data_IF_665204433665
#
_entry.id   IF_665204433665
#
_cell.length_a   1.000
_cell.length_b   1.000
_cell.length_c   1.000
_cell.angle_alpha   90.00
_cell.angle_beta   90.00
_cell.angle_gamma   90.00
#
_symmetry.space_group_name_H-M   'P 1'
#
loop_
_entity.id
_entity.type
_entity.pdbx_description
1 polymer ?
#
# COMPACT_ATOMS: atom_id res chain seq x y z
N UNK A 1 -2.09 -14.30 44.35
CA UNK A 1 -1.23 -15.73 43.33
C UNK A 1 -1.58 -16.25 42.08
N UNK A 2 -3.13 -16.86 42.60
CA UNK A 2 -3.66 -18.25 41.87
C UNK A 2 -3.97 -17.24 40.75
N UNK A 3 -4.73 -15.96 40.75
CA UNK A 3 -5.49 -15.25 39.61
C UNK A 3 -4.20 -14.59 38.32
N UNK A 4 -3.11 -14.00 38.92
CA UNK A 4 -2.39 -13.48 38.42
C UNK A 4 -1.46 -14.64 37.44
N UNK A 5 -1.26 -16.03 37.75
CA UNK A 5 -0.94 -17.11 36.54
C UNK A 5 -1.76 -17.39 35.56
N UNK A 6 -3.19 -17.29 35.52
CA UNK A 6 -4.14 -17.17 34.00
C UNK A 6 -3.79 -15.91 33.32
N UNK A 7 -3.98 -14.70 34.10
CA UNK A 7 -3.71 -13.74 33.27
C UNK A 7 -2.64 -13.69 32.53
N UNK A 8 -1.86 -14.28 33.09
CA UNK A 8 -0.02 -14.26 32.16
C UNK A 8 0.04 -14.57 30.98
N UNK A 9 -0.79 -16.37 31.22
CA UNK A 9 -1.07 -16.85 30.53
C UNK A 9 -2.04 -16.69 29.18
N UNK A 10 -2.81 -15.62 29.58
CA UNK A 10 -4.16 -15.11 28.51
C UNK A 10 -2.87 -14.28 27.75
N UNK A 11 -2.18 -13.18 28.76
CA UNK A 11 -1.53 -12.34 28.11
C UNK A 11 -0.45 -13.02 26.84
N UNK A 12 0.27 -13.75 27.02
CA UNK A 12 1.16 -14.56 26.27
C UNK A 12 0.62 -15.41 25.18
N UNK A 13 -0.96 -15.87 25.78
CA UNK A 13 -1.31 -16.38 24.22
C UNK A 13 -1.87 -15.24 22.96
N UNK A 14 -2.29 -14.30 23.77
CA UNK A 14 -2.79 -12.80 22.77
C UNK A 14 -1.51 -12.15 21.93
N UNK A 15 0.01 -12.48 22.63
CA UNK A 15 0.78 -11.90 22.28
C UNK A 15 1.04 -12.94 21.00
N UNK A 16 0.68 -14.24 21.51
CA UNK A 16 1.66 -15.15 20.06
C UNK A 16 0.72 -14.91 19.11
N UNK A 17 -0.86 -15.12 19.87
CA UNK A 17 -2.19 -14.52 18.23
C UNK A 17 -1.47 -13.37 17.43
N UNK A 18 -1.11 -12.17 18.27
CA UNK A 18 -1.16 -10.63 17.22
C UNK A 18 0.22 -11.37 16.90
N UNK A 19 1.20 -11.88 16.95
CA UNK A 19 2.88 -12.34 16.27
C UNK A 19 2.31 -13.09 15.08
N UNK A 20 1.17 -14.27 15.19
CA UNK A 20 1.09 -14.85 14.51
C UNK A 20 0.47 -14.78 13.49
N UNK A 21 -0.93 -13.29 13.59
CA UNK A 21 -1.60 -12.30 12.53
C UNK A 21 -0.64 -11.82 12.00
N UNK A 22 0.59 -11.00 12.47
CA UNK A 22 1.20 -10.39 11.99
C UNK A 22 1.97 -10.41 10.99
N UNK A 23 2.97 -11.49 11.32
CA UNK A 23 3.65 -12.79 10.26
C UNK A 23 2.85 -13.10 9.30
N UNK A 24 1.80 -13.32 9.52
CA UNK A 24 0.71 -14.02 8.06
C UNK A 24 0.35 -12.61 7.36
N UNK A 25 0.18 -11.68 7.84
CA UNK A 25 0.18 -10.62 6.75
C UNK A 25 1.33 -10.31 5.96
N UNK A 26 2.26 -10.14 6.67
CA UNK A 26 3.84 -10.03 5.81
C UNK A 26 3.98 -10.83 5.00
N UNK A 27 3.79 -12.50 5.63
CA UNK A 27 3.67 -13.17 4.24
C UNK A 27 3.30 -13.08 3.32
N UNK A 28 1.95 -13.16 3.47
CA UNK A 28 0.96 -12.75 2.17
C UNK A 28 1.45 -11.56 1.22
N UNK A 29 2.42 -9.96 1.92
CA UNK A 29 2.71 -9.23 1.19
C UNK A 29 4.04 -9.69 0.52
N UNK A 30 5.24 -10.38 1.36
CA UNK A 30 6.39 -10.76 0.51
C UNK A 30 5.81 -11.65 -0.63
N UNK A 31 4.56 -12.51 -0.15
CA UNK A 31 4.25 -13.93 -1.31
C UNK A 31 3.67 -13.13 -2.67
N UNK A 32 2.85 -12.00 -2.27
CA UNK A 32 2.42 -11.21 -3.42
C UNK A 32 3.54 -10.28 -4.02
N UNK A 33 4.47 -10.29 -3.36
CA UNK A 33 5.55 -9.45 -4.29
C UNK A 33 6.24 -10.56 -4.84
N UNK A 34 6.85 -11.70 -4.43
CA UNK A 34 7.42 -12.23 -4.95
C UNK A 34 6.40 -13.59 -6.44
N UNK A 35 5.25 -13.41 -6.22
CA UNK A 35 4.15 -13.52 -7.32
C UNK A 35 4.27 -12.45 -8.31
N UNK A 36 5.04 -11.08 -7.85
CA UNK A 36 4.81 -9.77 -9.07
C UNK A 36 6.35 -10.17 -9.57
N UNK A 37 7.30 -10.64 -9.21
CA UNK A 37 8.72 -11.04 -9.45
C UNK A 37 9.73 -9.99 -8.34
N UNK A 38 8.51 -9.21 -7.86
CA UNK A 38 10.10 -8.41 -7.05
C UNK A 38 10.11 -9.26 -5.98
N UNK A 39 11.76 -9.24 -5.97
CA UNK A 39 12.78 -9.74 -5.33
C UNK A 39 13.68 -9.26 -4.40
N UNK A 40 13.73 -9.75 -2.81
CA UNK A 40 14.45 -8.88 -1.79
C UNK A 40 15.44 -9.13 -1.85
N UNK A 41 17.22 -8.35 -1.50
CA UNK A 41 17.94 -8.95 -1.03
C UNK A 41 18.01 -9.58 0.40
N UNK A 42 17.40 -9.05 1.29
CA UNK A 42 17.20 -8.83 2.71
C UNK A 42 15.76 -8.52 3.07
N UNK A 43 15.92 -8.97 4.93
CA UNK A 43 14.42 -8.65 5.61
C UNK A 43 14.49 -7.05 5.68
N UNK A 44 16.11 -6.72 6.08
CA UNK A 44 16.12 -4.88 5.88
C UNK A 44 15.39 -4.26 5.10
N UNK A 45 15.08 -4.78 3.01
CA UNK A 45 15.13 -4.42 2.22
C UNK A 45 13.59 -4.49 2.55
N UNK A 46 12.87 -5.08 2.89
CA UNK A 46 11.40 -5.01 2.89
C UNK A 46 10.94 -4.17 3.89
N UNK A 47 11.23 -4.39 5.24
CA UNK A 47 11.02 -3.05 6.28
C UNK A 47 11.02 -1.69 5.43
N UNK A 48 12.41 -1.35 4.76
CA UNK A 48 12.30 -0.22 4.27
C UNK A 48 11.46 -0.18 3.34
N UNK A 49 11.74 -1.12 2.25
CA UNK A 49 10.23 -1.14 1.24
C UNK A 49 8.67 -0.52 1.64
N UNK A 50 8.19 -1.08 2.94
CA UNK A 50 6.85 -0.91 3.67
C UNK A 50 6.83 0.44 4.22
N UNK A 51 8.15 0.69 4.53
CA UNK A 51 8.55 2.18 4.89
C UNK A 51 8.10 3.26 3.98
N UNK A 52 8.70 3.11 3.32
CA UNK A 52 8.86 3.94 1.71
C UNK A 52 7.47 3.83 1.03
N UNK A 53 6.87 2.87 0.82
CA UNK A 53 5.50 2.72 0.04
C UNK A 53 4.72 3.71 0.97
N UNK A 54 4.52 3.82 2.29
CA UNK A 54 4.08 4.26 3.44
C UNK A 54 4.33 6.08 3.07
N UNK A 55 5.38 6.44 2.55
CA UNK A 55 5.76 7.81 2.79
C UNK A 55 5.40 7.94 1.32
N UNK A 56 5.02 7.12 0.63
CA UNK A 56 5.32 7.62 -0.82
C UNK A 56 3.70 8.13 -0.90
N UNK A 57 3.00 6.43 -0.91
CA UNK A 57 1.44 6.71 -0.75
C UNK A 57 1.10 8.20 -0.15
N UNK A 58 1.42 8.53 1.20
CA UNK A 58 0.97 9.57 1.58
C UNK A 58 1.64 11.30 1.01
N UNK A 59 2.33 10.83 0.13
CA UNK A 59 2.84 12.25 -0.63
C UNK A 59 2.04 12.18 -1.95
N UNK A 60 1.56 11.03 -2.45
CA UNK A 60 0.95 10.90 -3.54
C UNK A 60 -0.53 11.41 -2.96
N UNK A 61 -1.04 10.90 -2.53
CA UNK A 61 -2.43 11.34 -1.65
C UNK A 61 -2.40 13.01 -1.36
N UNK A 62 -1.44 13.50 -0.19
CA UNK A 62 -0.98 15.25 -0.72
C UNK A 62 -1.04 15.49 -2.30
N UNK A 63 -0.10 15.10 -2.79
CA UNK A 63 0.22 15.88 -4.00
C UNK A 63 -1.18 15.28 -5.23
N UNK A 64 -2.05 14.81 -5.07
CA UNK A 64 -3.23 14.17 -5.41
C UNK A 64 -4.17 15.22 -5.08
N UNK A 65 -4.69 15.70 -3.86
CA UNK A 65 -5.57 16.55 -2.95
C UNK A 65 -4.93 17.75 -3.85
N UNK A 66 -3.39 18.48 -3.82
CA UNK A 66 -3.07 19.94 -4.32
C UNK A 66 -3.61 20.30 -5.48
N UNK A 67 -3.14 18.78 -6.76
CA UNK A 67 -3.76 19.14 -7.65
C UNK A 67 -4.92 18.88 -8.34
N UNK A 68 -6.10 18.18 -7.63
CA UNK A 68 -7.26 18.12 -7.93
C UNK A 68 -8.17 19.81 -6.90
N UNK A 69 -7.14 20.35 -6.18
CA UNK A 69 -7.81 21.60 -5.52
C UNK A 69 -7.60 22.17 -6.57
N UNK A 70 -6.56 22.73 -7.21
CA UNK A 70 -6.09 23.63 -8.55
C UNK A 70 -6.68 23.11 -9.66
N UNK A 71 -7.11 21.99 -10.02
CA UNK A 71 -7.79 21.59 -11.35
C UNK A 71 -9.12 21.92 -10.95
N UNK A 72 -9.74 21.87 -9.92
CA UNK A 72 -11.08 22.03 -9.69
C UNK A 72 -11.53 23.58 -9.52
N UNK A 73 -10.23 24.09 -9.50
CA UNK A 73 -10.44 25.76 -9.65
C UNK A 73 -10.69 25.86 -11.27
N UNK A 74 -10.78 25.30 -12.30
CA UNK A 74 -10.20 25.63 -13.44
C UNK A 74 -11.12 24.55 -14.43
N UNK A 75 -11.79 23.69 -13.80
CA UNK A 75 -12.60 22.94 -15.28
C UNK A 75 -13.75 22.31 -14.25
N UNK A 76 -14.72 22.26 -14.70
CA UNK A 76 -16.23 21.66 -14.67
C UNK A 76 -16.07 20.29 -14.20
N UNK A 77 -17.77 19.88 -14.27
CA UNK A 77 -17.81 18.80 -13.00
C UNK A 77 -17.80 17.12 -13.35
N UNK A 78 -18.00 17.57 -14.86
CA UNK A 78 -18.16 15.75 -15.94
C UNK A 78 -16.65 15.11 -16.14
N UNK A 79 -16.04 16.07 -16.60
CA UNK A 79 -14.68 15.64 -16.83
C UNK A 79 -13.32 15.24 -15.87
N UNK A 80 -14.15 14.95 -14.54
CA UNK A 80 -13.52 15.08 -13.17
C UNK A 80 -13.07 13.68 -13.14
N UNK A 81 -13.91 12.69 -13.14
CA UNK A 81 -13.34 11.42 -12.52
C UNK A 81 -12.74 10.66 -13.01
N UNK A 82 -12.77 10.55 -14.28
CA UNK A 82 -12.07 9.96 -15.37
C UNK A 82 -10.77 10.46 -15.32
N UNK A 83 -10.36 11.57 -14.95
CA UNK A 83 -8.83 12.46 -15.00
C UNK A 83 -8.42 12.10 -13.86
N UNK A 84 -9.22 12.30 -12.36
CA UNK A 84 -9.07 12.01 -10.54
C UNK A 84 -8.23 10.54 -11.22
N UNK A 85 -8.56 9.59 -11.89
CA UNK A 85 -8.70 8.35 -11.66
C UNK A 85 -6.99 8.05 -12.49
N UNK A 86 -7.03 8.53 -13.67
CA UNK A 86 -5.58 8.26 -14.79
C UNK A 86 -4.09 9.03 -13.55
N UNK A 87 -4.42 10.25 -13.11
CA UNK A 87 -3.58 10.99 -12.25
C UNK A 87 -3.28 10.08 -11.21
N UNK A 88 -4.21 9.54 -10.39
CA UNK A 88 -4.06 8.63 -9.45
C UNK A 88 -2.68 7.65 -9.64
N UNK A 89 -3.87 6.72 -10.89
CA UNK A 89 -2.62 5.26 -11.48
C UNK A 89 -1.38 6.23 -11.53
N UNK A 90 -1.07 7.74 -12.32
CA UNK A 90 0.27 8.09 -12.55
C UNK A 90 1.04 8.43 -11.63
N UNK A 91 0.11 9.11 -10.55
CA UNK A 91 1.36 9.11 -9.49
C UNK A 91 1.57 8.28 -8.42
N UNK A 92 0.84 7.28 -8.29
CA UNK A 92 1.28 6.10 -8.00
C UNK A 92 1.97 5.08 -8.48
N UNK A 93 1.68 5.18 -9.94
CA UNK A 93 3.24 4.27 -10.87
C UNK A 93 4.67 4.84 -10.51
N UNK A 94 4.69 6.51 -10.73
CA UNK A 94 5.70 7.32 -10.30
C UNK A 94 6.45 7.02 -9.00
N UNK A 95 5.57 7.01 -7.68
CA UNK A 95 5.73 6.39 -6.68
C UNK A 95 6.41 4.89 -6.55
N UNK A 96 6.43 4.57 -6.91
CA UNK A 96 6.53 3.16 -7.46
C UNK A 96 7.70 2.68 -7.99
N UNK A 97 7.85 3.47 -8.98
CA UNK A 97 9.23 3.33 -9.87
C UNK A 97 10.47 4.16 -8.94
N UNK A 98 10.28 5.26 -8.69
CA UNK A 98 10.75 6.25 -7.54
C UNK A 98 11.59 5.23 -6.68
N UNK A 99 10.50 4.76 -5.62
CA UNK A 99 10.97 3.22 -4.86
C UNK A 99 12.14 2.27 -5.71
N UNK A 100 11.67 1.75 -6.67
CA UNK A 100 12.56 1.32 -7.30
C UNK A 100 14.00 1.35 -7.42
N UNK A 101 13.69 2.53 -8.07
CA UNK A 101 15.24 3.03 -8.34
C UNK A 101 15.89 3.65 -7.42
N UNK A 102 15.70 3.89 -6.27
CA UNK A 102 15.98 4.11 -5.02
C UNK A 102 16.49 3.30 -4.00
N UNK A 103 15.42 1.85 -3.94
CA UNK A 103 16.22 0.77 -3.83
C UNK A 103 16.84 -0.43 -4.63
N UNK A 104 18.07 0.18 -4.47
CA UNK A 104 18.87 -1.08 -5.23
C UNK A 104 19.35 -2.77 -5.35
N UNK A 105 18.19 -2.73 -3.77
CA UNK A 105 17.94 -4.19 -3.11
C UNK A 105 17.10 -4.70 -3.43
N UNK A 106 15.79 -3.93 -4.02
CA UNK A 106 14.54 -4.14 -4.96
C UNK A 106 14.26 -4.48 -6.23
N UNK A 107 14.44 -5.19 -6.86
CA UNK A 107 14.22 -5.43 -8.73
C UNK A 107 13.05 -5.81 -8.62
N UNK A 108 12.25 -4.62 -9.59
CA UNK A 108 11.14 -4.62 -9.90
C UNK A 108 11.86 -4.84 -11.32
N UNK A 109 10.69 -5.30 -12.43
CA UNK A 109 10.60 -5.35 -13.77
C UNK A 109 9.91 -4.22 -14.05
N UNK A 110 9.81 -3.26 -15.20
CA UNK A 110 8.64 -2.78 -15.54
C UNK A 110 6.89 -3.22 -15.81
N UNK A 111 7.34 -4.63 -16.06
CA UNK A 111 5.87 -5.27 -16.00
C UNK A 111 5.42 -5.04 -14.45
N UNK A 112 6.05 -5.61 -13.47
CA UNK A 112 5.48 -6.00 -12.50
C UNK A 112 5.68 -4.71 -11.84
N UNK A 113 5.94 -3.28 -12.06
CA UNK A 113 5.66 -1.88 -11.83
C UNK A 113 4.04 -1.78 -12.32
N UNK A 114 3.97 -1.78 -13.34
CA UNK A 114 2.74 -1.80 -14.27
C UNK A 114 1.60 -2.57 -13.20
N UNK A 115 1.83 -3.92 -13.44
CA UNK A 115 1.20 -4.65 -12.77
C UNK A 115 0.72 -4.38 -11.05
N UNK A 116 1.33 -3.90 -10.18
CA UNK A 116 1.61 -3.75 -8.69
C UNK A 116 0.34 -2.21 -8.66
N UNK A 117 0.77 -1.30 -9.19
CA UNK A 117 -0.27 -0.11 -9.06
C UNK A 117 -1.50 -0.67 -9.75
N UNK A 118 -1.63 -1.57 -10.72
CA UNK A 118 -3.05 -1.64 -11.07
C UNK A 118 -3.77 -2.69 -10.50
N UNK A 119 -3.19 -3.35 -9.92
CA UNK A 119 -3.99 -4.14 -8.46
C UNK A 119 -4.37 -3.29 -7.11
N UNK A 120 -3.33 -2.30 -6.82
CA UNK A 120 -3.20 -1.38 -5.58
C UNK A 120 -4.74 -0.63 -6.25
N UNK A 121 -4.67 -0.16 -7.50
CA UNK A 121 -5.54 1.18 -7.71
C UNK A 121 -7.20 -0.05 -7.75
N UNK A 122 -6.77 -1.00 -8.53
CA UNK A 122 -8.52 -2.12 -8.42
C UNK A 122 -9.06 -2.80 -7.03
N UNK A 123 -7.78 -2.70 -6.07
CA UNK A 123 -7.94 -2.89 -4.34
C UNK A 123 -8.71 -1.74 -3.99
N UNK A 124 -8.18 -0.61 -3.98
CA UNK A 124 -8.31 0.64 -3.38
C UNK A 124 -10.02 0.78 -3.90
N UNK A 125 -10.06 1.07 -5.58
CA UNK A 125 -11.42 1.35 -6.32
C UNK A 125 -12.45 0.17 -5.48
N UNK A 126 -12.35 -1.30 -5.81
CA UNK A 126 -12.86 -1.65 -4.79
C UNK A 126 -13.78 -1.33 -3.44
N UNK A 127 -12.72 -1.04 -2.56
CA UNK A 127 -12.85 -0.40 -1.19
C UNK A 127 -13.67 0.51 -1.00
N UNK A 128 -13.74 1.59 -2.14
CA UNK A 128 -14.14 2.76 -1.97
C UNK A 128 -15.33 2.83 -2.73
N UNK A 129 -15.59 1.82 -3.63
CA UNK A 129 -16.58 2.18 -4.57
C UNK A 129 -17.67 1.43 -3.68
N UNK A 130 -17.69 0.38 -2.25
CA UNK A 130 -18.48 0.11 -1.36
C UNK A 130 -19.19 0.88 -0.42
N UNK A 131 -17.76 2.08 -0.17
CA UNK A 131 -17.94 3.19 0.61
C UNK A 131 -19.25 4.35 0.30
N UNK A 132 -19.44 3.91 -1.16
CA UNK A 132 -20.41 5.25 -2.01
C UNK A 132 -22.05 4.80 -2.06
N UNK A 133 -22.19 2.80 -1.83
CA UNK A 133 -23.08 2.67 -2.52
C UNK A 133 -24.20 2.06 -0.41
N UNK A 134 -23.23 2.48 0.33
CA UNK A 134 -24.00 2.71 1.86
C UNK A 134 -24.63 4.01 2.19
N UNK A 135 -24.41 4.92 1.42
CA UNK A 135 -24.64 6.53 1.79
C UNK A 135 -25.89 6.91 1.05
#
# INVERSE_FOLDING_TARGET
MRKIVPIVIVSILLLIILLGVAAFLLFFHIGIFEVLGIRYESWTSVFLFIGLSFVADTVTKVLFIFMKTRYFFSTGQHFKQYHDAIFRILLDFMAVHLIDEWMTSVHFSIFSEIGFVLIIYLIDTLLFQKKDHDR
#
